data_IF_717416892783
#
_entry.id   IF_717416892783
#
_cell.length_a   1.000
_cell.length_b   1.000
_cell.length_c   1.000
_cell.angle_alpha   90.00
_cell.angle_beta   90.00
_cell.angle_gamma   90.00
#
_symmetry.space_group_name_H-M   'P 1'
#
loop_
_entity.id
_entity.type
_entity.pdbx_description
1 polymer ?
#
# COMPACT_ATOMS: atom_id res chain seq x y z
N UNK A 1 16.64 16.39 48.84
CA UNK A 1 17.78 16.85 47.61
C UNK A 1 17.20 16.14 46.94
N UNK A 2 16.54 16.45 45.90
CA UNK A 2 15.97 15.83 44.28
C UNK A 2 17.68 16.02 43.66
N UNK A 3 18.25 14.55 42.94
CA UNK A 3 18.87 14.43 41.82
C UNK A 3 18.18 14.96 41.01
N UNK A 4 18.97 15.72 40.36
CA UNK A 4 18.59 16.67 38.91
C UNK A 4 19.06 15.17 38.15
N UNK A 5 18.53 14.28 37.43
CA UNK A 5 18.93 13.49 36.45
C UNK A 5 19.04 14.50 35.01
N UNK A 6 20.14 14.13 34.73
CA UNK A 6 20.81 15.21 33.43
C UNK A 6 20.18 14.06 32.09
N UNK A 7 19.17 15.04 31.83
CA UNK A 7 18.48 14.48 30.24
C UNK A 7 19.56 14.23 29.16
N UNK A 8 20.80 14.49 28.99
CA UNK A 8 21.74 14.24 27.72
C UNK A 8 22.34 12.56 28.23
N UNK A 9 22.38 11.98 29.06
CA UNK A 9 22.22 10.80 30.00
C UNK A 9 21.55 9.65 29.61
N UNK A 10 20.22 10.27 29.70
CA UNK A 10 19.23 9.35 28.91
C UNK A 10 19.31 9.34 27.50
N UNK A 11 19.25 10.04 26.99
CA UNK A 11 20.04 9.97 25.23
C UNK A 11 20.73 8.99 24.19
N UNK A 12 22.08 9.10 25.55
CA UNK A 12 22.92 8.17 25.77
C UNK A 12 23.21 6.88 25.40
N UNK A 13 22.20 5.98 26.29
CA UNK A 13 21.47 4.70 26.59
C UNK A 13 20.19 4.39 25.67
N UNK A 14 19.47 5.03 25.35
CA UNK A 14 18.74 4.42 24.09
C UNK A 14 19.38 4.45 22.63
N UNK A 15 20.42 5.13 22.29
CA UNK A 15 20.80 5.07 21.38
C UNK A 15 21.87 4.07 21.01
N UNK A 16 22.46 3.71 22.07
CA UNK A 16 23.38 2.15 22.43
C UNK A 16 22.68 0.94 21.92
N UNK A 17 21.69 0.97 22.34
CA UNK A 17 20.25 -0.08 22.36
C UNK A 17 19.97 -0.28 20.53
N UNK A 18 19.90 0.85 19.34
CA UNK A 18 18.83 0.57 18.42
C UNK A 18 20.48 0.47 17.29
N UNK A 19 21.06 0.48 17.96
CA UNK A 19 22.47 0.61 16.77
C UNK A 19 22.72 -1.70 16.74
N UNK A 20 22.49 -2.08 17.66
CA UNK A 20 22.89 -3.42 18.40
C UNK A 20 21.75 -4.45 17.41
N UNK A 21 20.68 -4.02 17.11
CA UNK A 21 19.58 -4.87 16.45
C UNK A 21 19.58 -4.49 15.19
N UNK A 22 20.08 -3.25 14.35
CA UNK A 22 19.96 -3.20 13.16
C UNK A 22 21.41 -4.08 12.42
N UNK A 23 22.49 -4.60 13.42
CA UNK A 23 22.95 -5.25 12.57
C UNK A 23 22.79 -6.40 12.43
N UNK A 24 21.93 -7.19 13.88
CA UNK A 24 21.52 -8.44 13.54
C UNK A 24 20.29 -8.87 12.17
N UNK A 25 20.00 -7.63 11.91
CA UNK A 25 19.29 -7.62 10.94
C UNK A 25 19.63 -7.84 9.04
N UNK A 26 20.87 -7.49 9.19
CA UNK A 26 21.47 -7.04 7.77
C UNK A 26 22.23 -8.10 7.40
N UNK A 27 22.11 -9.72 8.63
CA UNK A 27 22.46 -10.57 8.11
C UNK A 27 21.22 -12.03 7.59
N UNK A 28 20.15 -11.89 8.21
CA UNK A 28 18.92 -12.54 7.66
C UNK A 28 18.55 -12.10 6.19
N UNK A 29 18.94 -11.15 5.61
CA UNK A 29 18.57 -10.82 4.09
C UNK A 29 18.86 -11.16 2.74
N UNK A 30 20.34 -12.22 3.45
CA UNK A 30 21.20 -12.77 2.00
C UNK A 30 20.42 -13.92 0.92
N UNK A 31 18.86 -14.65 1.73
CA UNK A 31 18.29 -15.51 1.23
C UNK A 31 16.83 -14.81 0.43
N UNK A 32 16.83 -13.92 0.62
CA UNK A 32 15.66 -13.06 0.06
C UNK A 32 15.36 -13.61 -0.98
N UNK A 33 13.95 -14.47 -1.77
CA UNK A 33 14.10 -14.19 -3.47
C UNK A 33 14.23 -12.93 -4.01
N UNK A 34 14.39 -12.69 -5.13
CA UNK A 34 14.16 -11.61 -6.06
C UNK A 34 12.88 -10.29 -5.78
N UNK A 35 12.27 -10.85 -4.88
CA UNK A 35 11.24 -10.07 -4.70
C UNK A 35 10.99 -9.20 -3.60
N UNK A 36 12.39 -8.76 -2.89
CA UNK A 36 12.30 -7.65 -2.42
C UNK A 36 12.46 -6.43 -2.64
N UNK A 37 10.84 -6.03 -2.52
CA UNK A 37 10.73 -4.61 -2.74
C UNK A 37 11.77 -3.44 -2.15
N UNK A 38 12.65 -3.32 -2.81
CA UNK A 38 13.74 -1.92 -3.19
C UNK A 38 12.86 -0.63 -2.71
N UNK A 39 11.94 -0.80 -1.88
CA UNK A 39 11.89 0.76 -1.08
C UNK A 39 12.66 1.29 -0.74
N UNK A 40 13.47 2.49 -1.81
CA UNK A 40 14.43 3.17 -0.84
C UNK A 40 14.18 3.82 0.17
N UNK A 41 14.73 3.02 1.57
CA UNK A 41 14.28 3.36 2.41
C UNK A 41 15.21 4.23 2.59
N UNK A 42 15.13 5.25 3.09
CA UNK A 42 16.40 6.79 3.28
C UNK A 42 16.68 5.85 5.04
N UNK A 43 18.41 5.99 4.38
CA UNK A 43 18.73 4.85 5.63
C UNK A 43 18.85 5.63 7.24
N UNK A 44 18.54 7.00 6.80
CA UNK A 44 18.53 7.58 8.20
C UNK A 44 17.04 7.30 9.25
N UNK A 45 15.72 7.06 8.34
CA UNK A 45 14.73 6.36 8.86
C UNK A 45 14.74 5.13 9.35
N UNK A 46 15.25 4.36 9.77
CA UNK A 46 14.89 2.92 9.82
C UNK A 46 13.86 2.87 11.22
N UNK A 47 13.30 2.80 11.03
CA UNK A 47 12.11 2.35 11.77
C UNK A 47 12.66 0.97 12.86
N UNK A 48 12.51 0.76 13.95
CA UNK A 48 12.47 -0.19 14.97
C UNK A 48 11.38 -1.45 14.09
N UNK A 49 12.27 -2.66 13.88
CA UNK A 49 11.46 -3.62 13.25
C UNK A 49 10.02 -4.08 14.60
N UNK A 50 9.43 -3.97 15.67
CA UNK A 50 8.07 -3.06 15.95
C UNK A 50 7.60 -2.53 15.26
N UNK A 51 8.10 -1.60 15.18
CA UNK A 51 7.50 -0.06 14.34
C UNK A 51 7.40 -0.70 12.91
N UNK A 52 7.91 -1.07 12.17
CA UNK A 52 7.98 -2.22 10.50
C UNK A 52 6.76 -3.37 11.03
N UNK A 53 6.78 -3.90 11.99
CA UNK A 53 5.74 -4.79 12.12
C UNK A 53 4.29 -4.20 12.08
N UNK A 54 3.67 -3.45 12.74
CA UNK A 54 3.06 -2.59 13.32
C UNK A 54 2.36 -1.80 12.13
N UNK A 55 3.73 -0.98 11.31
CA UNK A 55 3.46 -0.54 10.32
C UNK A 55 3.10 -1.32 8.81
N UNK A 56 3.15 -2.53 9.26
CA UNK A 56 2.64 -4.07 8.06
C UNK A 56 2.11 -4.95 8.98
N UNK A 57 1.35 -4.64 9.59
CA UNK A 57 0.20 -5.54 10.21
C UNK A 57 0.10 -6.91 9.05
N UNK A 58 0.36 -7.80 9.93
CA UNK A 58 0.05 -9.15 9.22
C UNK A 58 -0.99 -9.45 8.61
N UNK A 59 -1.40 -8.41 7.66
CA UNK A 59 -2.99 -8.90 7.47
C UNK A 59 -3.47 -8.86 6.12
N UNK A 60 -2.23 -8.65 5.07
CA UNK A 60 -3.13 -8.73 4.02
C UNK A 60 -2.53 -10.26 3.04
N UNK A 61 -4.21 -10.80 3.45
CA UNK A 61 -4.33 -12.12 2.74
C UNK A 61 -4.64 -12.85 1.35
N UNK A 62 -4.68 -11.38 0.83
CA UNK A 62 -4.21 -11.59 -0.99
C UNK A 62 -3.27 -12.15 -1.29
N UNK A 63 -3.29 -12.99 -2.56
CA UNK A 63 -2.21 -13.44 -3.07
C UNK A 63 -1.29 -12.73 -3.67
N UNK A 64 0.13 -13.08 -3.11
CA UNK A 64 1.20 -12.12 -3.58
C UNK A 64 1.12 -11.92 -4.82
N UNK A 65 1.28 -10.52 -5.28
CA UNK A 65 1.56 -10.10 -6.89
C UNK A 65 0.00 -9.63 -7.64
N UNK A 66 -0.98 -10.21 -6.94
CA UNK A 66 -2.17 -9.70 -7.67
C UNK A 66 -2.80 -8.60 -7.38
N UNK A 67 -3.57 -7.89 -7.97
CA UNK A 67 -4.47 -6.33 -7.91
C UNK A 67 -4.46 -6.20 -6.72
N UNK A 68 -5.38 -7.20 -5.96
CA UNK A 68 -5.88 -6.68 -4.53
C UNK A 68 -4.68 -6.87 -3.98
N UNK A 69 -4.06 -7.55 -3.93
CA UNK A 69 -2.36 -8.03 -2.83
C UNK A 69 -2.00 -6.52 -2.71
N UNK A 70 -1.80 -5.96 -4.31
CA UNK A 70 -0.98 -4.75 -4.00
C UNK A 70 -1.51 -3.51 -3.68
N UNK A 71 -3.23 -3.67 -3.85
CA UNK A 71 -3.20 -1.95 -3.29
C UNK A 71 -3.98 -2.68 -2.11
N UNK A 72 -4.14 -3.92 -1.32
CA UNK A 72 -4.46 -3.76 0.04
C UNK A 72 -2.51 -3.14 0.95
N UNK A 73 -1.83 -3.87 0.16
CA UNK A 73 -0.86 -3.22 0.67
C UNK A 73 0.08 -1.29 0.80
N UNK A 74 -0.81 -0.64 0.01
CA UNK A 74 -0.61 0.69 0.07
C UNK A 74 -2.06 1.33 0.42
N UNK A 75 -3.34 0.58 0.32
CA UNK A 75 -4.62 1.04 1.22
C UNK A 75 -5.01 0.18 2.27
N UNK A 76 -3.87 -0.21 3.62
CA UNK A 76 -4.04 -0.57 4.94
C UNK A 76 -5.79 -0.89 5.42
N UNK A 77 -6.28 0.50 4.91
CA UNK A 77 -7.25 0.90 5.26
C UNK A 77 -8.73 -0.74 4.78
N UNK A 78 -8.14 -0.98 3.56
CA UNK A 78 -9.22 -2.06 2.79
C UNK A 78 -9.55 -3.17 3.68
N UNK A 79 -11.08 -3.67 3.67
CA UNK A 79 -10.51 -5.15 4.12
C UNK A 79 -10.05 -6.39 3.40
N UNK A 80 -9.68 -7.15 4.16
CA UNK A 80 -9.03 -8.58 4.29
C UNK A 80 -10.05 -9.61 2.85
N UNK A 81 -11.27 -8.98 3.08
CA UNK A 81 -12.21 -10.55 2.49
C UNK A 81 -12.94 -9.52 2.08
N UNK A 82 -12.95 -8.86 0.88
CA UNK A 82 -13.57 -7.98 -0.39
C UNK A 82 -13.65 -8.99 -1.31
N UNK A 83 -12.84 -9.81 -1.48
CA UNK A 83 -13.37 -10.99 -2.68
C UNK A 83 -12.25 -10.40 -4.03
N UNK A 84 -12.36 -10.50 -5.36
CA UNK A 84 -11.71 -10.66 -6.66
C UNK A 84 -11.94 -8.57 -6.36
N UNK A 85 -11.19 -8.51 -7.56
CA UNK A 85 -10.78 -6.56 -7.96
C UNK A 85 -12.44 -6.37 -7.73
N UNK A 86 -13.48 -6.55 -9.05
CA UNK A 86 -14.77 -6.42 -9.26
C UNK A 86 -15.48 -6.34 -7.78
N UNK A 87 -15.26 -7.33 -7.07
CA UNK A 87 -15.69 -7.51 -5.31
C UNK A 87 -15.87 -6.07 -5.00
N UNK A 88 -14.76 -5.49 -5.13
CA UNK A 88 -14.29 -4.73 -3.35
C UNK A 88 -15.15 -3.25 -3.50
N UNK A 89 -15.83 -3.07 -4.60
CA UNK A 89 -16.50 -2.17 -4.47
C UNK A 89 -18.02 -2.09 -3.52
N UNK A 90 -18.91 -3.73 -3.97
CA UNK A 90 -19.43 -3.76 -3.55
C UNK A 90 -19.17 -4.23 -1.75
N UNK A 91 -18.53 -4.83 -1.76
CA UNK A 91 -18.49 -5.40 -0.54
C UNK A 91 -17.52 -4.05 0.56
N UNK A 92 -16.85 -3.36 0.06
CA UNK A 92 -16.58 -2.00 1.04
C UNK A 92 -17.72 -1.29 1.24
N UNK A 93 -18.77 -0.57 0.19
CA UNK A 93 -20.15 -0.68 0.78
C UNK A 93 -20.59 -1.08 1.76
N UNK A 94 -20.67 -2.77 1.60
CA UNK A 94 -21.35 -3.57 2.56
C UNK A 94 -20.20 -3.50 4.08
N UNK A 95 -19.18 -2.95 3.94
CA UNK A 95 -18.64 -2.82 5.53
C UNK A 95 -18.65 -1.23 5.65
N UNK A 96 -19.29 -0.38 4.96
CA UNK A 96 -19.95 0.61 5.28
C UNK A 96 -19.00 2.36 4.84
N UNK A 97 -17.92 1.46 3.90
CA UNK A 97 -17.22 2.53 3.40
C UNK A 97 -18.03 3.66 2.04
N UNK A 98 -17.51 4.95 1.95
CA UNK A 98 -18.42 5.41 0.72
C UNK A 98 -17.56 4.71 -0.60
N UNK A 99 -18.79 4.88 -1.59
CA UNK A 99 -18.59 4.60 -3.03
C UNK A 99 -18.93 5.14 -3.93
N UNK A 100 -18.20 5.85 -5.11
CA UNK A 100 -18.88 7.29 -5.97
C UNK A 100 -18.27 6.73 -7.07
N UNK A 101 -18.18 7.88 -7.96
CA UNK A 101 -17.83 7.99 -9.45
C UNK A 101 -16.65 8.68 -9.61
N UNK A 102 -16.30 9.71 -8.54
CA UNK A 102 -15.35 10.86 -8.97
C UNK A 102 -14.16 10.48 -8.68
N UNK A 103 -13.13 10.30 -9.14
CA UNK A 103 -11.48 10.08 -8.63
C UNK A 103 -11.23 11.05 -7.56
N UNK A 104 -10.72 10.40 -6.70
CA UNK A 104 -9.65 11.13 -5.81
C UNK A 104 -8.35 10.16 -5.23
N UNK A 105 -7.17 11.68 -5.34
CA UNK A 105 -5.86 10.70 -4.97
C UNK A 105 -5.92 9.77 -3.44
N UNK A 106 -5.57 8.80 -2.76
CA UNK A 106 -5.89 7.78 -1.91
C UNK A 106 -6.83 7.05 -2.05
N UNK A 107 -7.86 7.22 -3.23
CA UNK A 107 -8.98 6.07 -3.31
C UNK A 107 -8.60 5.07 -3.99
N UNK A 108 -9.48 4.06 -4.30
CA UNK A 108 -9.20 2.55 -4.45
C UNK A 108 -9.72 2.69 -5.59
N UNK A 109 -9.33 2.71 -6.98
CA UNK A 109 -10.40 2.19 -8.39
C UNK A 109 -10.71 1.39 -8.48
N UNK A 110 -11.73 0.88 -9.20
CA UNK A 110 -12.17 -0.69 -8.93
C UNK A 110 -12.94 -0.53 -10.47
N UNK A 111 -12.55 -1.69 -11.37
CA UNK A 111 -13.11 -1.88 -12.46
C UNK A 111 -13.76 -3.59 -12.02
N UNK A 112 -14.91 -3.65 -13.64
CA UNK A 112 -15.86 -4.85 -12.82
C UNK A 112 -15.71 -5.64 -14.30
N UNK A 113 -14.72 -5.31 -14.77
CA UNK A 113 -14.18 -6.38 -16.17
C UNK A 113 -13.99 -7.65 -16.04
N UNK A 114 -14.34 -8.72 -16.68
CA UNK A 114 -14.13 -9.68 -16.87
C UNK A 114 -14.41 -10.49 -15.45
N UNK A 115 -14.17 -11.79 -15.28
CA UNK A 115 -14.33 -13.09 -14.45
C UNK A 115 -13.92 -11.99 -12.65
N UNK A 116 -12.80 -11.35 -13.30
CA UNK A 116 -12.40 -11.28 -11.46
C UNK A 116 -12.71 -9.45 -11.36
N UNK A 117 -12.72 -8.72 -11.94
CA UNK A 117 -12.49 -6.87 -12.42
C UNK A 117 -10.90 -7.07 -11.77
N UNK A 118 -10.45 -5.45 -11.75
CA UNK A 118 -9.17 -5.04 -11.32
C UNK A 118 -8.85 -4.07 -10.31
N UNK A 119 -8.66 -3.50 -9.32
CA UNK A 119 -8.14 -2.39 -8.85
C UNK A 119 -6.90 -2.25 -8.90
N UNK A 120 -6.62 -0.47 -8.02
CA UNK A 120 -5.87 -0.16 -8.75
C UNK A 120 -5.77 1.19 -7.27
N UNK A 121 -4.60 1.39 -6.79
CA UNK A 121 -4.16 2.62 -6.03
C UNK A 121 -4.29 3.79 -6.54
N UNK A 122 -4.83 5.18 -6.42
CA UNK A 122 -4.95 6.47 -6.94
C UNK A 122 -3.89 7.18 -6.24
N UNK A 123 -2.84 7.67 -7.10
CA UNK A 123 -2.16 8.33 -6.90
C UNK A 123 -2.25 9.69 -7.49
N UNK A 124 -2.35 10.02 -8.32
CA UNK A 124 -3.15 11.82 -8.88
C UNK A 124 -3.96 11.40 -9.59
N UNK A 125 -4.71 12.85 -9.85
CA UNK A 125 -5.84 12.92 -10.10
C UNK A 125 -6.08 14.49 -11.06
N UNK A 126 -5.81 14.43 -12.22
CA UNK A 126 -6.01 15.73 -12.89
C UNK A 126 -7.57 16.47 -12.93
N UNK A 127 -7.91 17.42 -12.16
CA UNK A 127 -9.39 17.65 -12.03
C UNK A 127 -9.58 18.47 -12.89
N UNK A 128 -9.42 18.47 -14.44
CA UNK A 128 -9.94 19.16 -15.35
C UNK A 128 -10.45 17.58 -16.05
N UNK A 129 -9.48 16.58 -16.47
CA UNK A 129 -9.71 15.40 -17.40
C UNK A 129 -9.94 14.36 -16.73
N UNK A 130 -10.27 14.30 -15.87
CA UNK A 130 -10.44 13.04 -14.71
C UNK A 130 -9.51 11.83 -15.02
N UNK A 131 -8.56 12.14 -15.43
CA UNK A 131 -7.56 11.61 -16.02
C UNK A 131 -6.71 11.05 -14.37
N UNK A 132 -6.31 10.07 -14.20
CA UNK A 132 -5.49 9.15 -12.94
C UNK A 132 -4.45 8.71 -13.38
N UNK A 133 -3.32 8.97 -12.33
CA UNK A 133 -2.21 7.67 -12.30
C UNK A 133 -2.36 7.09 -10.79
N UNK A 134 -2.14 5.79 -11.09
CA UNK A 134 -2.03 4.59 -9.87
C UNK A 134 -0.90 4.39 -9.98
N UNK A 135 -1.16 3.31 -9.06
CA UNK A 135 -0.20 2.05 -8.33
C UNK A 135 -0.75 1.36 -8.37
N UNK A 136 -0.72 0.00 -9.04
CA UNK A 136 -1.29 -1.32 -9.32
C UNK A 136 -0.27 -2.57 -9.54
N UNK A 137 -0.70 -3.61 -9.37
CA UNK A 137 -0.14 -4.47 -9.51
C UNK A 137 -0.99 -6.16 -10.23
N UNK A 138 -0.34 -6.70 -11.16
CA UNK A 138 -0.72 -7.78 -12.03
C UNK A 138 -1.70 -7.33 -13.23
N UNK A 139 -0.91 -5.81 -13.79
CA UNK A 139 -1.32 -5.28 -15.17
C UNK A 139 -0.44 -5.83 -15.79
N UNK A 140 -0.83 -6.13 -17.09
CA UNK A 140 -0.35 -6.31 -18.52
C UNK A 140 1.17 -7.52 -18.17
N UNK A 141 1.10 -8.81 -17.17
CA UNK A 141 1.37 -9.33 -16.56
C UNK A 141 2.16 -9.16 -15.82
N UNK A 142 2.43 -8.11 -15.41
CA UNK A 142 3.36 -7.35 -14.25
C UNK A 142 3.05 -7.63 -13.09
N UNK A 143 3.42 -8.12 -11.87
CA UNK A 143 3.32 -8.54 -10.50
C UNK A 143 3.38 -7.96 -9.20
N UNK A 144 4.07 -7.10 -10.03
CA UNK A 144 4.60 -5.79 -8.78
C UNK A 144 3.78 -4.90 -8.96
N UNK A 145 4.50 -3.91 -8.00
CA UNK A 145 3.50 -2.53 -7.45
C UNK A 145 4.01 -1.54 -8.72
N UNK A 146 3.76 -0.94 -9.15
CA UNK A 146 4.28 0.08 -10.41
C UNK A 146 3.24 1.36 -10.54
N UNK A 147 3.60 2.03 -11.45
CA UNK A 147 2.74 3.03 -12.48
C UNK A 147 2.93 2.63 -13.83
N UNK A 148 2.09 1.65 -14.38
CA UNK A 148 2.42 0.89 -15.25
C UNK A 148 2.12 1.88 -16.38
N UNK A 149 1.21 2.51 -16.22
CA UNK A 149 -0.08 3.76 -17.36
C UNK A 149 0.19 5.18 -17.20
N UNK A 150 1.12 5.46 -16.45
CA UNK A 150 1.16 7.03 -16.41
C UNK A 150 -0.38 7.80 -16.15
N UNK A 151 -0.96 8.61 -17.13
CA UNK A 151 -1.60 9.62 -16.85
C UNK A 151 -2.60 8.72 -18.03
N UNK A 152 -3.65 7.87 -17.59
CA UNK A 152 -4.86 8.20 -18.18
C UNK A 152 -6.35 8.14 -18.12
N UNK A 153 -7.19 8.11 -18.95
CA UNK A 153 -8.59 7.85 -18.38
C UNK A 153 -9.06 6.99 -18.04
N UNK A 154 -9.52 6.38 -17.08
CA UNK A 154 -10.39 5.13 -16.39
C UNK A 154 -11.43 4.64 -16.93
N UNK A 155 -11.93 5.37 -17.47
CA UNK A 155 -13.63 5.31 -18.61
C UNK A 155 -13.01 4.53 -19.46
N UNK A 156 -11.87 4.75 -20.28
CA UNK A 156 -11.50 4.78 -21.52
C UNK A 156 -10.11 3.88 -21.67
N UNK A 157 -10.34 2.67 -21.00
CA UNK A 157 -9.15 1.58 -20.79
C UNK A 157 -9.11 0.46 -21.35
N UNK A 158 -7.80 -0.11 -21.40
CA UNK A 158 -7.68 -1.62 -21.66
C UNK A 158 -8.26 -2.52 -20.33
N UNK A 159 -8.65 -1.93 -19.32
CA UNK A 159 -9.20 -2.16 -18.11
C UNK A 159 -10.85 -1.86 -18.37
N UNK A 160 -12.05 -2.44 -19.30
CA UNK A 160 -13.13 -2.60 -19.30
C UNK A 160 -14.38 -2.77 -17.57
N UNK A 161 -15.32 -2.13 -18.20
CA UNK A 161 -16.26 -2.51 -17.12
C UNK A 161 -16.77 -1.15 -16.39
N UNK A 162 -17.56 -1.73 -15.56
CA UNK A 162 -17.95 -0.43 -14.87
C UNK A 162 -16.93 -0.04 -13.90
N UNK A 163 -16.51 1.59 -13.59
CA UNK A 163 -15.39 2.45 -13.02
C UNK A 163 -15.97 3.06 -12.04
N UNK A 164 -15.92 2.73 -10.58
CA UNK A 164 -16.34 2.88 -9.24
C UNK A 164 -15.25 3.65 -8.26
N UNK A 165 -14.88 4.30 -7.20
CA UNK A 165 -13.97 4.84 -6.37
C UNK A 165 -14.43 4.38 -5.05
N UNK A 166 -13.35 3.74 -4.39
CA UNK A 166 -13.86 3.39 -2.94
C UNK A 166 -12.88 4.66 -1.80
N UNK A 167 -13.25 5.20 -1.47
CA UNK A 167 -12.97 6.64 -0.53
C UNK A 167 -12.60 6.02 0.77
N UNK A 168 -11.59 6.55 1.47
CA UNK A 168 -10.72 6.24 3.16
C UNK A 168 -12.13 6.41 3.45
N UNK A 169 -12.77 6.20 4.78
CA UNK A 169 -13.11 6.97 6.18
C UNK A 169 -12.81 7.88 6.84
#
# INVERSE_FOLDING_TARGET
>A
MEENMNIKQLKSKTMLGTVALVSAFSFASTNADANTYNYAVDVDCLASAEEIAQAHPASNTFPLGQCTWGVKEMATWAGNWWGNGGDWAASAASAGYTVGTQPRVGSIVCWTDGSYGHVAYVTAVDPVTNKIQVLESNYAGHQWIDNYRGWFDPQNTVTPGVVSYIYPN
#
